data_IF_836835379880
#
_entry.id   IF_836835379880
#
_cell.length_a   1.000
_cell.length_b   1.000
_cell.length_c   1.000
_cell.angle_alpha   90.00
_cell.angle_beta   90.00
_cell.angle_gamma   90.00
#
_symmetry.space_group_name_H-M   'P 1'
#
loop_
_entity.id
_entity.type
_entity.pdbx_description
1 polymer ?
#
# COMPACT_ATOMS: atom_id res chain seq x y z
N UNK A 1 -21.13 6.30 -96.46
CA UNK A 1 -21.11 5.89 -95.03
C UNK A 1 -20.30 5.33 -94.65
N UNK A 2 -19.23 6.32 -93.41
CA UNK A 2 -17.90 5.56 -92.65
C UNK A 2 -18.40 5.55 -91.68
N UNK A 3 -18.22 3.88 -91.25
CA UNK A 3 -18.27 3.31 -89.41
C UNK A 3 -17.20 3.98 -89.20
N UNK A 4 -17.15 4.35 -88.10
CA UNK A 4 -16.32 5.22 -87.27
C UNK A 4 -16.37 3.51 -86.06
N UNK A 5 -15.21 2.68 -85.57
CA UNK A 5 -15.17 2.11 -84.56
C UNK A 5 -14.51 3.15 -83.72
N UNK A 6 -15.36 3.20 -82.38
CA UNK A 6 -14.74 3.41 -81.31
C UNK A 6 -13.71 2.82 -80.17
N UNK A 7 -12.73 2.33 -80.30
CA UNK A 7 -12.04 1.36 -79.53
C UNK A 7 -12.31 2.35 -78.02
N UNK A 8 -12.40 1.37 -77.01
CA UNK A 8 -12.65 2.12 -75.77
C UNK A 8 -10.92 2.52 -74.83
N UNK A 9 -10.75 3.41 -74.44
CA UNK A 9 -9.73 3.70 -73.76
C UNK A 9 -8.84 2.85 -73.09
N UNK A 10 -7.49 1.98 -73.01
CA UNK A 10 -7.51 0.70 -72.30
C UNK A 10 -6.81 1.62 -71.46
N UNK A 11 -6.03 2.82 -71.01
CA UNK A 11 -5.81 3.59 -70.19
C UNK A 11 -6.76 3.50 -68.92
N UNK A 12 -7.77 3.76 -68.58
CA UNK A 12 -8.82 3.89 -67.91
C UNK A 12 -8.66 2.00 -67.09
N UNK A 13 -7.97 1.53 -67.38
CA UNK A 13 -8.27 -0.12 -66.90
C UNK A 13 -6.82 -0.34 -66.26
N UNK A 14 -5.67 0.45 -66.55
CA UNK A 14 -4.50 0.25 -65.42
C UNK A 14 -4.43 0.76 -64.68
N UNK A 15 -5.21 2.49 -64.85
CA UNK A 15 -4.85 2.79 -63.11
C UNK A 15 -5.75 2.61 -62.32
N UNK A 16 -6.99 2.03 -62.49
CA UNK A 16 -7.63 1.45 -61.59
C UNK A 16 -7.48 0.05 -60.88
N UNK A 17 -6.29 -0.27 -61.72
CA UNK A 17 -5.80 -1.38 -61.07
C UNK A 17 -4.53 -1.15 -60.21
N UNK A 18 -3.52 -0.15 -60.49
CA UNK A 18 -2.85 0.26 -59.48
C UNK A 18 -3.15 0.58 -58.49
N UNK A 19 -4.27 1.97 -58.38
CA UNK A 19 -5.06 2.25 -57.14
C UNK A 19 -5.37 1.07 -56.22
N UNK A 20 -6.67 0.17 -56.86
CA UNK A 20 -6.85 -1.12 -56.02
C UNK A 20 -5.43 -1.87 -55.39
N UNK A 21 -4.16 -1.86 -55.78
CA UNK A 21 -3.31 -2.51 -55.43
C UNK A 21 -2.23 -1.70 -54.13
N UNK A 22 -2.57 -0.31 -54.73
CA UNK A 22 -2.32 0.44 -52.99
C UNK A 22 -2.61 0.53 -52.60
N UNK A 23 -3.98 0.37 -52.44
CA UNK A 23 -4.95 0.62 -51.25
C UNK A 23 -4.91 -0.58 -50.45
N UNK A 24 -4.57 -2.05 -51.35
CA UNK A 24 -4.99 -3.68 -50.74
C UNK A 24 -3.18 -3.45 -49.82
N UNK A 25 -2.29 -3.07 -50.28
CA UNK A 25 -1.08 -3.22 -49.69
C UNK A 25 -0.96 -2.03 -48.59
N UNK A 26 -1.65 -0.66 -48.75
CA UNK A 26 -2.32 0.07 -47.51
C UNK A 26 -2.49 -0.73 -46.21
N UNK A 27 -3.46 -1.57 -46.80
CA UNK A 27 -4.56 -2.54 -45.90
C UNK A 27 -3.26 -3.11 -45.04
N UNK A 28 -3.17 -3.90 -46.01
CA UNK A 28 -2.06 -5.55 -45.51
C UNK A 28 -0.87 -4.78 -44.70
N UNK A 29 -0.22 -3.08 -45.16
CA UNK A 29 0.66 -2.64 -43.99
C UNK A 29 -0.03 -2.20 -42.50
N UNK A 30 -1.25 -1.47 -42.73
CA UNK A 30 -2.29 -1.13 -41.76
C UNK A 30 -2.16 -2.43 -40.80
N UNK A 31 -2.63 -3.88 -40.75
CA UNK A 31 -2.80 -5.05 -40.03
C UNK A 31 -1.54 -5.13 -39.75
N UNK A 32 -0.52 -5.51 -40.73
CA UNK A 32 0.67 -5.56 -39.93
C UNK A 32 1.18 -4.93 -38.78
N UNK A 33 1.32 -3.87 -38.90
CA UNK A 33 1.13 -2.75 -37.81
C UNK A 33 0.80 -2.58 -36.26
N UNK A 34 -0.58 -3.11 -36.91
CA UNK A 34 -1.89 -3.40 -35.60
C UNK A 34 -1.37 -4.45 -34.83
N UNK A 35 -0.58 -5.54 -35.63
CA UNK A 35 -0.34 -6.98 -35.13
C UNK A 35 0.63 -7.16 -34.42
N UNK A 36 2.13 -6.17 -34.82
CA UNK A 36 3.26 -6.17 -34.54
C UNK A 36 3.00 -5.24 -33.24
N UNK A 37 2.40 -4.02 -33.30
CA UNK A 37 1.68 -3.02 -31.89
C UNK A 37 0.88 -4.38 -31.09
N UNK A 38 0.06 -4.91 -31.33
CA UNK A 38 -0.67 -5.83 -30.65
C UNK A 38 0.43 -6.86 -29.66
N UNK A 39 1.52 -7.45 -30.47
CA UNK A 39 2.54 -8.21 -29.90
C UNK A 39 3.16 -7.74 -29.01
N UNK A 40 3.96 -6.52 -29.74
CA UNK A 40 4.81 -5.80 -28.53
C UNK A 40 3.83 -5.40 -27.01
N UNK A 41 2.68 -4.34 -27.21
CA UNK A 41 1.70 -4.31 -26.24
C UNK A 41 1.39 -5.28 -25.19
N UNK A 42 1.36 -6.64 -25.76
CA UNK A 42 1.59 -7.98 -25.32
C UNK A 42 2.62 -8.71 -24.38
N UNK A 43 3.92 -7.91 -24.93
CA UNK A 43 5.01 -8.69 -24.67
C UNK A 43 5.63 -7.80 -23.39
N UNK A 44 5.24 -6.50 -23.74
CA UNK A 44 5.11 -5.47 -22.23
C UNK A 44 4.40 -5.91 -21.29
N UNK A 45 3.37 -6.06 -21.58
CA UNK A 45 1.92 -6.69 -20.68
C UNK A 45 2.53 -7.90 -19.65
N UNK A 46 3.18 -8.69 -20.81
CA UNK A 46 3.98 -10.16 -19.88
C UNK A 46 4.69 -9.67 -18.58
N UNK A 47 5.97 -9.05 -19.16
CA UNK A 47 7.14 -7.87 -18.72
C UNK A 47 6.53 -7.26 -17.71
N UNK A 48 5.75 -6.29 -17.64
CA UNK A 48 5.36 -5.47 -16.60
C UNK A 48 4.65 -6.50 -15.09
N UNK A 49 3.99 -7.68 -15.76
CA UNK A 49 3.38 -8.47 -14.80
C UNK A 49 4.39 -9.31 -14.13
N UNK A 50 5.42 -10.14 -14.73
CA UNK A 50 6.67 -10.95 -14.60
C UNK A 50 7.36 -9.86 -13.48
N UNK A 51 7.88 -8.66 -13.73
CA UNK A 51 8.10 -7.66 -13.14
C UNK A 51 7.65 -7.79 -11.76
N UNK A 52 6.55 -7.93 -11.46
CA UNK A 52 5.42 -7.67 -10.69
C UNK A 52 4.97 -5.47 -10.56
N UNK A 53 5.25 -5.11 -11.01
CA UNK A 53 5.15 -3.66 -11.99
C UNK A 53 3.04 -3.27 -12.19
N UNK A 54 2.99 -4.26 -12.61
CA UNK A 54 1.31 -4.29 -12.87
C UNK A 54 0.46 -4.09 -11.36
N UNK A 55 1.38 -5.17 -10.34
CA UNK A 55 0.89 -5.01 -8.80
C UNK A 55 0.71 -3.17 -8.64
N UNK A 56 2.08 -3.05 -8.29
CA UNK A 56 1.69 -1.42 -7.98
C UNK A 56 1.24 -0.39 -8.72
N UNK A 57 1.29 -0.35 -9.82
CA UNK A 57 0.62 0.05 -10.67
C UNK A 57 -1.44 0.14 -10.44
N UNK A 58 -1.38 -1.11 -10.44
CA UNK A 58 -3.45 -1.17 -10.12
C UNK A 58 -3.45 -1.10 -8.86
N UNK A 59 -2.54 -0.92 -7.97
CA UNK A 59 -2.71 -0.22 -6.63
C UNK A 59 -3.02 1.06 -6.64
N UNK A 60 -1.91 2.07 -7.63
CA UNK A 60 -1.78 3.11 -7.70
C UNK A 60 -3.06 3.92 -8.70
N UNK A 61 -3.75 3.00 -9.64
CA UNK A 61 -4.81 3.29 -10.08
C UNK A 61 -5.99 3.22 -9.25
N UNK A 62 -5.45 2.39 -8.74
CA UNK A 62 -7.42 1.86 -7.52
C UNK A 62 -7.01 3.08 -6.37
N UNK A 63 -6.34 3.64 -5.77
CA UNK A 63 -6.30 4.73 -4.93
C UNK A 63 -6.81 6.42 -5.81
N UNK A 64 -6.13 6.24 -6.62
CA UNK A 64 -6.56 7.68 -7.63
C UNK A 64 -8.16 7.85 -7.98
N UNK A 65 -8.66 6.32 -8.52
CA UNK A 65 -10.09 6.42 -8.45
C UNK A 65 -11.01 7.06 -7.29
N UNK A 66 -10.37 5.84 -6.16
CA UNK A 66 -10.88 6.24 -4.88
C UNK A 66 -10.58 7.74 -4.37
N UNK A 67 -9.48 8.05 -4.86
CA UNK A 67 -9.02 9.96 -4.45
C UNK A 67 -10.47 11.08 -5.40
N UNK A 68 -10.51 10.45 -7.14
CA UNK A 68 -11.57 11.24 -7.21
C UNK A 68 -13.03 10.84 -7.19
N UNK A 69 -13.24 9.69 -6.41
CA UNK A 69 -14.63 9.44 -6.18
C UNK A 69 -14.82 9.94 -4.40
N UNK A 70 -13.95 10.53 -4.01
CA UNK A 70 -13.77 10.89 -2.74
C UNK A 70 -14.89 12.42 -2.91
N UNK A 71 -13.69 13.23 -3.94
CA UNK A 71 -13.42 14.83 -4.26
C UNK A 71 -14.83 14.80 -5.13
N UNK A 72 -15.41 13.96 -5.73
CA UNK A 72 -16.75 13.89 -6.26
C UNK A 72 -18.22 13.83 -5.08
N UNK A 73 -17.73 13.47 -4.37
CA UNK A 73 -19.06 13.68 -3.46
C UNK A 73 -19.48 15.07 -3.09
N UNK A 74 -20.93 15.24 -2.21
CA UNK A 74 -20.83 16.15 -1.93
C UNK A 74 -20.69 16.60 -0.51
N UNK A 75 -20.35 17.47 0.08
CA UNK A 75 -19.95 18.15 1.23
C UNK A 75 -21.04 18.00 1.81
N UNK A 76 -21.28 17.22 3.09
CA UNK A 76 -21.87 16.94 4.44
C UNK A 76 -22.01 17.98 5.25
N UNK A 77 -20.53 18.81 5.40
CA UNK A 77 -20.39 19.22 6.70
C UNK A 77 -20.37 19.19 8.05
N UNK A 78 -19.91 19.78 8.70
CA UNK A 78 -19.50 19.37 10.40
C UNK A 78 -20.56 20.27 11.43
N UNK A 79 -21.08 20.26 12.15
CA UNK A 79 -20.50 18.49 13.06
C UNK A 79 -21.29 17.48 12.45
N UNK A 80 -21.06 16.26 12.36
CA UNK A 80 -21.22 14.80 12.31
C UNK A 80 -21.50 14.14 13.42
N UNK A 81 -22.53 13.39 13.33
CA UNK A 81 -22.77 12.27 14.95
C UNK A 81 -21.75 11.23 14.11
N UNK A 82 -20.84 10.38 14.46
CA UNK A 82 -19.87 9.34 13.91
C UNK A 82 -20.29 8.13 14.46
N UNK A 83 -21.14 8.03 15.46
CA UNK A 83 -21.94 6.89 15.92
C UNK A 83 -21.07 5.97 16.55
N UNK A 84 -19.73 6.39 16.88
CA UNK A 84 -18.64 5.62 17.82
C UNK A 84 -19.09 6.04 19.60
N UNK A 85 -19.65 5.59 20.20
CA UNK A 85 -19.50 5.52 21.65
C UNK A 85 -18.39 5.88 22.22
N UNK A 86 -17.00 5.58 22.28
CA UNK A 86 -15.81 4.99 22.83
C UNK A 86 -14.85 5.08 21.80
N UNK A 87 -13.90 6.28 21.33
CA UNK A 87 -12.95 6.69 20.48
C UNK A 87 -11.61 5.91 21.08
N UNK A 88 -11.22 4.84 20.50
CA UNK A 88 -10.30 3.99 20.71
C UNK A 88 -9.13 4.49 19.99
N UNK A 89 -8.96 4.85 18.41
CA UNK A 89 -8.11 5.54 18.02
C UNK A 89 -8.05 6.61 16.82
N UNK A 90 -7.68 7.17 16.90
CA UNK A 90 -7.67 8.45 15.68
C UNK A 90 -6.49 8.32 14.91
N UNK A 91 -6.84 8.26 13.23
CA UNK A 91 -5.67 8.18 12.46
C UNK A 91 -6.00 9.16 11.25
N UNK A 92 -5.12 10.00 10.67
CA UNK A 92 -5.43 10.61 9.36
C UNK A 92 -4.89 9.86 8.29
N UNK A 93 -5.80 10.32 6.72
CA UNK A 93 -5.30 9.88 5.84
C UNK A 93 -5.63 10.97 5.11
N UNK A 94 -4.80 10.76 3.28
CA UNK A 94 -4.79 11.76 2.74
C UNK A 94 -6.81 12.14 2.45
N UNK A 95 -7.11 13.26 2.84
CA UNK A 95 -7.99 14.07 2.57
C UNK A 95 -9.43 13.78 3.26
N UNK A 96 -9.19 12.37 4.32
CA UNK A 96 -9.98 12.18 5.37
C UNK A 96 -9.08 11.42 6.94
N UNK A 97 -10.16 10.95 7.40
CA UNK A 97 -9.55 10.32 9.30
C UNK A 97 -10.25 9.11 8.78
N UNK A 98 -10.15 8.17 10.62
CA UNK A 98 -10.18 7.07 10.64
C UNK A 98 -10.53 6.81 12.19
N UNK A 99 -12.05 6.88 12.56
CA UNK A 99 -12.39 6.92 13.42
C UNK A 99 -12.12 5.25 14.69
N UNK A 100 -11.92 4.56 14.94
CA UNK A 100 -11.62 3.35 15.86
C UNK A 100 -12.64 3.41 16.74
N UNK A 101 -13.37 2.73 17.00
CA UNK A 101 -14.15 2.20 18.44
C UNK A 101 -14.17 1.12 18.74
N UNK A 102 -14.97 0.17 19.80
CA UNK A 102 -14.52 -0.94 20.49
C UNK A 102 -15.16 -2.15 18.89
N UNK A 103 -16.87 -1.78 18.46
CA UNK A 103 -16.89 -2.59 17.95
C UNK A 103 -16.95 -2.11 15.79
N UNK A 104 -16.63 -0.90 15.77
CA UNK A 104 -16.44 -0.35 14.40
C UNK A 104 -15.39 0.62 14.47
N UNK A 105 -15.64 0.91 13.02
CA UNK A 105 -14.30 1.65 11.94
C UNK A 105 -15.00 2.55 11.16
N UNK A 106 -14.86 4.10 11.18
CA UNK A 106 -15.81 4.52 10.68
C UNK A 106 -14.36 5.71 9.99
N UNK A 107 -14.96 6.06 8.23
CA UNK A 107 -14.23 6.93 7.56
C UNK A 107 -14.98 7.85 7.48
N UNK A 108 -14.33 9.03 7.76
CA UNK A 108 -15.00 10.15 6.91
C UNK A 108 -13.77 11.10 6.43
N UNK A 109 -14.49 12.25 5.43
CA UNK A 109 -13.47 13.21 4.21
C UNK A 109 -13.40 14.61 5.49
N UNK A 110 -12.59 14.87 5.25
CA UNK A 110 -12.44 16.56 5.96
C UNK A 110 -13.18 16.74 5.70
N UNK A 111 -14.59 16.53 5.01
CA UNK A 111 -15.58 17.91 4.33
C UNK A 111 -17.11 17.18 5.10
N UNK A 112 -17.23 16.12 6.06
CA UNK A 112 -17.63 15.85 6.92
C UNK A 112 -18.89 14.37 6.20
N UNK A 113 -18.19 14.35 4.68
CA UNK A 113 -18.90 12.93 4.50
C UNK A 113 -18.29 11.96 4.94
N UNK A 114 -19.36 10.31 4.99
CA UNK A 114 -18.88 9.48 5.65
C UNK A 114 -18.85 8.47 4.24
N UNK A 115 -17.47 8.20 4.45
CA UNK A 115 -16.54 7.54 3.03
C UNK A 115 -16.73 5.82 3.51
N UNK A 116 -17.00 5.53 4.23
CA UNK A 116 -16.77 4.06 5.10
C UNK A 116 -17.31 3.64 6.00
N UNK A 117 -18.03 2.59 6.47
CA UNK A 117 -17.89 2.05 7.74
C UNK A 117 -18.23 0.98 7.69
N UNK A 118 -17.08 0.09 8.76
CA UNK A 118 -16.67 -1.50 8.96
C UNK A 118 -17.20 -1.48 10.38
N UNK A 119 -17.53 -3.00 10.58
CA UNK A 119 -18.22 -3.43 11.57
C UNK A 119 -17.02 -4.71 11.63
N UNK A 120 -16.00 -4.63 13.35
CA UNK A 120 -15.19 -5.11 13.01
C UNK A 120 -15.33 -6.64 13.98
N UNK A 121 -16.09 -6.30 15.04
CA UNK A 121 -16.41 -7.40 15.54
C UNK A 121 -15.20 -8.67 16.59
N UNK A 122 -13.89 -7.46 16.19
CA UNK A 122 -12.58 -7.57 17.02
C UNK A 122 -12.69 -8.00 18.31
N UNK A 123 -11.83 -8.66 18.78
CA UNK A 123 -11.86 -8.52 20.61
C UNK A 123 -10.88 -7.51 21.04
N UNK A 124 -10.11 -7.21 20.41
CA UNK A 124 -8.96 -6.54 20.31
C UNK A 124 -8.56 -5.20 19.24
N UNK A 125 -9.39 -4.32 18.61
CA UNK A 125 -9.11 -3.47 17.46
C UNK A 125 -8.22 -2.55 17.84
N UNK A 126 -7.02 -2.53 16.38
CA UNK A 126 -5.86 -1.72 16.22
C UNK A 126 -5.91 -1.09 15.14
N UNK A 127 -5.82 0.15 14.71
CA UNK A 127 -5.44 0.59 13.48
C UNK A 127 -3.90 0.70 13.39
N UNK A 128 -3.52 0.62 12.01
CA UNK A 128 -2.02 0.86 11.41
C UNK A 128 -2.73 2.05 10.21
N UNK A 129 -2.54 3.56 10.34
CA UNK A 129 -2.78 4.33 9.11
C UNK A 129 -1.53 4.54 8.10
N UNK A 130 -1.65 4.54 6.83
CA UNK A 130 -0.77 4.77 5.90
C UNK A 130 -1.44 6.31 5.18
N UNK A 131 -0.91 6.92 3.96
CA UNK A 131 -1.16 7.69 3.03
C UNK A 131 -2.83 7.77 2.93
N UNK A 132 -3.07 6.23 2.30
CA UNK A 132 -4.07 6.38 0.93
C UNK A 132 -4.87 5.20 1.76
N UNK A 133 -4.48 4.00 2.38
CA UNK A 133 -4.53 2.87 3.51
C UNK A 133 -4.63 2.55 4.65
N UNK A 134 -5.35 1.95 5.54
CA UNK A 134 -5.13 1.52 6.57
C UNK A 134 -5.23 -0.04 6.72
N UNK A 135 -4.85 -0.47 7.89
CA UNK A 135 -4.87 -1.80 8.36
C UNK A 135 -5.53 -1.82 9.49
N UNK A 136 -6.63 -2.13 9.83
CA UNK A 136 -7.66 -2.96 10.72
C UNK A 136 -7.30 -3.97 11.30
N UNK A 137 -6.66 -4.40 12.59
CA UNK A 137 -6.25 -5.54 12.57
C UNK A 137 -6.91 -5.90 14.60
N UNK A 138 -6.57 -7.31 14.95
CA UNK A 138 -7.19 -7.46 16.21
C UNK A 138 -5.85 -8.14 16.99
N UNK A 139 -5.75 -7.20 17.85
CA UNK A 139 -4.23 -7.45 18.70
C UNK A 139 -4.27 -8.75 19.47
N UNK A 140 -3.17 -9.85 19.19
CA UNK A 140 -3.23 -11.42 19.68
C UNK A 140 -4.12 -11.97 19.09
N UNK A 141 -5.18 -11.46 18.32
CA UNK A 141 -5.73 -12.56 17.12
C UNK A 141 -5.10 -12.28 15.85
N UNK A 142 -5.17 -12.90 15.15
CA UNK A 142 -4.81 -13.26 13.25
C UNK A 142 -5.51 -13.19 12.20
N UNK A 143 -5.66 -12.07 12.46
CA UNK A 143 -7.22 -11.53 11.07
C UNK A 143 -6.46 -10.10 11.48
N UNK A 144 -6.28 -9.63 10.02
CA UNK A 144 -6.22 -8.48 9.36
C UNK A 144 -6.89 -8.31 8.23
N UNK A 145 -7.12 -7.00 8.06
CA UNK A 145 -8.19 -6.15 7.12
C UNK A 145 -7.77 -4.43 6.47
N UNK A 146 -7.10 -5.00 5.16
CA UNK A 146 -5.99 -3.56 4.45
C UNK A 146 -7.38 -3.20 4.00
N UNK A 147 -7.81 -1.97 4.31
CA UNK A 147 -8.77 -0.86 3.46
C UNK A 147 -8.43 0.01 3.03
N UNK A 148 -8.81 0.63 1.99
CA UNK A 148 -8.79 2.02 1.22
C UNK A 148 -9.96 2.77 2.12
N UNK A 149 -9.48 4.08 1.96
CA UNK A 149 -10.66 5.15 2.36
C UNK A 149 -12.31 4.64 1.97
N UNK A 150 -12.38 3.83 0.93
CA UNK A 150 -13.94 3.72 1.01
C UNK A 150 -14.47 2.22 1.09
N UNK A 151 -13.38 1.26 0.86
CA UNK A 151 -13.45 -0.35 0.39
C UNK A 151 -12.57 -0.98 0.95
N UNK A 152 -12.40 -2.35 0.78
CA UNK A 152 -11.99 -3.12 1.98
C UNK A 152 -11.19 -3.76 0.36
N UNK A 153 -9.78 -3.65 0.82
CA UNK A 153 -9.25 -4.44 -0.41
C UNK A 153 -8.47 -5.86 -0.33
N UNK A 154 -8.17 -6.53 1.36
CA UNK A 154 -7.79 -7.50 1.23
C UNK A 154 -8.04 -7.93 3.01
N UNK A 155 -8.68 -9.54 2.78
CA UNK A 155 -8.67 -9.75 4.28
C UNK A 155 -7.57 -11.12 4.17
N UNK A 156 -6.77 -10.95 5.24
CA UNK A 156 -5.80 -12.24 5.56
C UNK A 156 -5.73 -12.47 6.90
N UNK A 157 -5.55 -13.87 7.17
CA UNK A 157 -5.47 -14.86 8.63
C UNK A 157 -3.95 -14.83 8.40
N UNK A 158 -3.51 -14.61 9.57
CA UNK A 158 -1.70 -14.82 9.57
C UNK A 158 -1.82 -16.37 10.63
N UNK A 159 -0.81 -17.25 10.75
CA UNK A 159 -0.61 -18.23 11.65
C UNK A 159 -0.47 -17.82 12.59
N UNK A 160 0.46 -17.04 13.07
CA UNK A 160 0.11 -16.91 14.95
C UNK A 160 -0.43 -15.62 15.12
N UNK A 161 -0.77 -14.96 16.79
CA UNK A 161 -1.47 -13.80 16.91
C UNK A 161 -0.91 -12.74 16.22
N UNK A 162 -1.55 -11.53 16.16
CA UNK A 162 -0.82 -10.25 15.68
C UNK A 162 -0.41 -9.58 16.88
N UNK A 163 1.04 -9.00 16.58
CA UNK A 163 1.52 -8.16 17.79
C UNK A 163 1.36 -6.52 17.08
N UNK A 164 1.88 -6.58 16.35
CA UNK A 164 1.57 -4.45 16.08
C UNK A 164 1.90 -4.70 14.11
N UNK A 165 1.51 -3.77 13.45
CA UNK A 165 1.12 -3.53 12.05
C UNK A 165 1.44 -2.24 11.83
N UNK A 166 2.19 -1.73 10.82
CA UNK A 166 2.49 -0.30 9.93
C UNK A 166 1.97 -0.46 8.80
N UNK A 167 1.79 0.56 7.77
CA UNK A 167 1.17 0.90 6.73
C UNK A 167 2.28 1.74 6.07
N UNK A 168 3.37 1.74 5.02
CA UNK A 168 3.85 2.65 4.34
C UNK A 168 3.11 3.30 3.38
N UNK A 169 3.66 4.73 3.17
CA UNK A 169 3.07 5.62 2.03
C UNK A 169 2.69 4.99 0.76
N UNK A 170 3.13 4.39 0.02
CA UNK A 170 3.39 3.50 -0.81
C UNK A 170 2.04 2.33 -1.00
N UNK A 171 1.57 1.65 0.03
CA UNK A 171 0.90 1.11 0.43
C UNK A 171 1.02 -0.17 0.97
N UNK A 172 2.68 -0.40 1.04
CA UNK A 172 3.46 -1.66 2.06
C UNK A 172 3.06 -1.79 3.11
N UNK A 173 2.52 -3.82 3.70
CA UNK A 173 2.25 -3.58 5.13
C UNK A 173 3.34 -4.48 5.78
N UNK A 174 3.33 -4.16 7.06
CA UNK A 174 4.62 -4.48 7.87
C UNK A 174 3.44 -5.46 9.29
N UNK A 175 3.69 -6.31 9.56
CA UNK A 175 2.76 -7.09 10.41
C UNK A 175 4.37 -7.80 11.31
N UNK A 176 3.55 -7.70 11.88
CA UNK A 176 4.73 -8.54 13.42
C UNK A 176 3.46 -9.23 14.37
N UNK A 177 4.06 -10.72 14.35
CA UNK A 177 3.53 -11.98 14.70
C UNK A 177 4.41 -12.50 16.23
N UNK A 178 3.46 -13.46 16.78
CA UNK A 178 4.63 -14.10 17.06
C UNK A 178 4.92 -15.49 16.90
N UNK A 179 6.58 -16.08 17.01
CA UNK A 179 6.89 -16.97 16.74
C UNK A 179 6.96 -18.09 17.58
N UNK A 180 7.48 -19.80 17.39
CA UNK A 180 7.70 -20.84 17.99
C UNK A 180 8.96 -20.54 18.58
N UNK A 181 10.21 -20.34 17.41
CA UNK A 181 11.08 -20.31 17.12
C UNK A 181 12.28 -19.32 17.91
N UNK A 182 11.17 -18.16 17.10
CA UNK A 182 11.65 -16.79 17.44
C UNK A 182 10.98 -16.06 18.30
N UNK A 183 11.13 -14.78 19.27
CA UNK A 183 10.50 -14.25 20.11
C UNK A 183 9.35 -13.30 19.59
N UNK A 184 9.41 -12.98 18.03
CA UNK A 184 8.50 -12.26 16.89
C UNK A 184 8.98 -12.71 15.85
N UNK A 185 7.77 -12.55 14.55
CA UNK A 185 8.15 -12.70 13.46
C UNK A 185 7.91 -10.74 12.60
N UNK A 186 8.76 -10.25 12.05
CA UNK A 186 8.37 -9.30 10.91
C UNK A 186 8.33 -9.56 9.90
N UNK A 187 6.93 -9.41 8.98
CA UNK A 187 6.88 -9.50 7.81
C UNK A 187 6.27 -8.44 6.96
N UNK A 188 6.77 -8.48 6.06
CA UNK A 188 6.80 -6.60 5.12
C UNK A 188 6.09 -7.34 4.17
N UNK A 189 4.93 -7.09 3.67
CA UNK A 189 3.48 -7.39 2.12
C UNK A 189 3.89 -6.03 1.08
N UNK A 190 3.96 -6.61 -0.32
CA UNK A 190 3.81 -5.39 -1.28
C UNK A 190 2.41 -4.79 -1.13
N UNK A 191 1.78 -3.89 -1.66
CA UNK A 191 0.72 -3.12 -1.73
C UNK A 191 -0.52 -4.15 -2.26
N UNK A 192 0.22 -5.45 -2.85
CA UNK A 192 -0.97 -6.48 -3.08
C UNK A 192 -1.40 -7.96 -2.30
N UNK A 193 -0.26 -7.21 -1.05
CA UNK A 193 0.03 -8.35 0.01
C UNK A 193 0.77 -9.82 -0.27
N UNK A 194 1.53 -9.52 -1.25
CA UNK A 194 2.61 -10.84 -1.42
C UNK A 194 3.60 -10.26 -0.30
N UNK A 195 3.93 -11.09 0.25
CA UNK A 195 5.48 -11.73 1.26
C UNK A 195 6.54 -11.22 0.29
N UNK A 196 7.20 -10.18 0.44
CA UNK A 196 8.19 -9.22 0.20
C UNK A 196 9.65 -9.82 0.94
N UNK A 197 9.65 -9.24 2.42
CA UNK A 197 10.90 -9.81 3.39
C UNK A 197 10.28 -10.14 4.54
N UNK A 198 10.75 -11.24 5.55
CA UNK A 198 10.22 -11.45 6.58
C UNK A 198 12.13 -11.90 7.64
N UNK A 199 11.60 -11.59 9.00
CA UNK A 199 12.65 -11.04 9.36
C UNK A 199 12.26 -11.98 11.08
N UNK A 200 12.61 -13.03 11.09
CA UNK A 200 13.08 -13.69 12.57
C UNK A 200 13.45 -12.65 13.38
N UNK A 201 12.84 -11.98 14.59
CA UNK A 201 13.57 -12.02 16.03
C UNK A 201 14.20 -12.60 17.08
N UNK A 202 15.18 -12.92 17.22
CA UNK A 202 15.21 -13.78 18.59
C UNK A 202 15.18 -12.99 19.67
N UNK A 203 15.63 -13.63 20.71
CA UNK A 203 15.69 -12.71 22.68
C UNK A 203 16.84 -11.62 22.15
N UNK A 204 17.83 -11.53 20.89
CA UNK A 204 18.61 -10.24 21.42
C UNK A 204 18.43 -9.21 20.78
N UNK A 205 17.16 -9.38 19.69
CA UNK A 205 16.83 -8.39 19.24
C UNK A 205 15.78 -7.38 19.73
N UNK A 206 14.60 -8.51 20.18
CA UNK A 206 13.62 -8.15 21.29
C UNK A 206 12.19 -8.06 20.31
N UNK A 207 11.14 -8.15 20.92
CA UNK A 207 9.70 -7.89 20.58
C UNK A 207 9.75 -6.38 19.87
N UNK A 208 9.36 -6.26 18.51
CA UNK A 208 8.91 -5.02 18.31
C UNK A 208 7.66 -4.24 19.09
N UNK A 209 7.79 -2.97 19.42
CA UNK A 209 7.45 -2.31 19.90
C UNK A 209 6.20 -1.24 19.22
N UNK A 210 6.98 -0.71 18.35
CA UNK A 210 7.13 0.62 17.35
C UNK A 210 7.69 0.51 16.08
N UNK A 211 7.04 0.38 14.95
CA UNK A 211 7.50 0.40 13.35
C UNK A 211 6.86 1.59 12.96
N UNK A 212 7.57 2.37 12.12
CA UNK A 212 7.22 3.09 11.26
C UNK A 212 7.85 3.45 9.52
N UNK A 213 7.57 3.11 8.55
CA UNK A 213 7.90 3.21 7.29
C UNK A 213 8.37 4.50 7.21
N UNK A 214 9.88 5.18 6.34
CA UNK A 214 10.41 6.30 6.07
C UNK A 214 9.21 6.28 4.87
N UNK A 215 9.33 7.66 4.37
CA UNK A 215 8.27 8.79 3.45
C UNK A 215 8.86 7.98 2.05
N UNK A 216 9.82 7.32 1.93
CA UNK A 216 10.43 6.94 0.54
C UNK A 216 9.95 5.45 0.11
N UNK A 217 8.97 4.35 1.77
CA UNK A 217 8.78 3.40 1.14
C UNK A 217 9.54 2.36 1.32
N UNK A 218 11.25 2.56 1.89
CA UNK A 218 12.00 1.98 1.47
C UNK A 218 12.72 1.23 2.52
N UNK A 219 12.79 1.76 3.44
CA UNK A 219 13.19 1.67 5.00
C UNK A 219 12.32 1.56 6.19
N UNK A 220 12.34 0.53 7.05
CA UNK A 220 11.18 0.29 7.83
C UNK A 220 11.83 0.53 9.09
N UNK A 221 11.77 1.66 9.87
CA UNK A 221 12.49 1.93 11.05
C UNK A 221 11.73 1.20 12.39
N UNK A 222 12.27 0.25 13.10
CA UNK A 222 11.55 -1.05 14.47
C UNK A 222 12.45 -0.72 15.62
N UNK A 223 11.49 -0.19 16.34
CA UNK A 223 11.97 -0.28 17.91
C UNK A 223 11.69 -1.63 18.95
N UNK A 224 12.53 -2.48 19.25
CA UNK A 224 12.35 -3.73 19.50
C UNK A 224 12.90 -3.64 21.30
N UNK A 225 12.19 -4.18 21.84
CA UNK A 225 12.43 -4.66 23.42
C UNK A 225 12.67 -5.82 23.84
N UNK A 226 14.35 -5.85 24.77
CA UNK A 226 14.53 -6.95 25.06
C UNK A 226 14.98 -6.51 26.27
N UNK A 227 15.48 -8.05 27.23
CA UNK A 227 16.17 -7.90 28.33
C UNK A 227 17.32 -8.64 28.16
N UNK A 228 18.48 -7.33 28.58
CA UNK A 228 20.00 -7.52 28.88
C UNK A 228 20.61 -7.50 30.01
N UNK A 229 20.68 -8.88 30.23
CA UNK A 229 21.54 -8.55 32.41
C UNK A 229 20.69 -8.54 33.19
N UNK A 230 19.49 -8.76 33.03
CA UNK A 230 18.03 -8.51 34.19
C UNK A 230 17.49 -6.80 33.43
N UNK A 231 18.13 -5.86 32.78
CA UNK A 231 17.56 -5.03 32.39
C UNK A 231 17.09 -4.78 31.26
N UNK A 232 15.56 -3.86 31.25
CA UNK A 232 15.14 -3.88 30.07
C UNK A 232 16.00 -3.03 29.09
N UNK A 233 16.00 -3.10 27.52
CA UNK A 233 16.90 -2.74 26.47
C UNK A 233 15.71 -2.04 25.48
N UNK A 234 15.52 -0.89 25.02
CA UNK A 234 15.21 -0.82 23.20
C UNK A 234 16.50 -0.80 22.76
N UNK A 235 16.06 -1.41 21.33
CA UNK A 235 16.78 -1.39 20.15
C UNK A 235 16.11 -0.92 19.35
N UNK A 236 17.16 -0.14 18.52
CA UNK A 236 16.64 0.76 17.63
C UNK A 236 17.22 0.04 15.94
N UNK A 237 16.39 -0.74 15.10
CA UNK A 237 16.71 -1.20 14.23
C UNK A 237 16.41 -0.48 12.49
N UNK A 238 17.08 -0.47 11.67
CA UNK A 238 16.72 -0.38 10.61
C UNK A 238 16.71 -0.88 9.62
N UNK A 239 15.20 -1.63 8.66
CA UNK A 239 15.78 -2.29 8.04
C UNK A 239 15.21 -2.27 6.85
N UNK A 240 16.12 -2.05 5.39
CA UNK A 240 16.42 -1.67 3.95
C UNK A 240 15.02 -3.10 3.64
N UNK A 241 14.23 -2.61 2.73
CA UNK A 241 13.54 -3.25 2.42
C UNK A 241 13.47 -3.57 0.85
N UNK A 242 15.00 -3.47 0.70
CA UNK A 242 15.26 -3.94 -0.89
C UNK A 242 16.49 -4.91 -0.78
N UNK A 243 16.17 -6.12 0.34
CA UNK A 243 16.88 -7.48 0.65
C UNK A 243 18.65 -6.82 1.59
N UNK A 244 18.23 -5.52 2.39
CA UNK A 244 19.30 -5.59 3.29
C UNK A 244 19.11 -6.67 4.63
N UNK A 245 20.43 -6.43 5.22
CA UNK A 245 20.17 -6.57 6.35
C UNK A 245 19.47 -5.91 7.58
N UNK A 246 18.85 -5.93 8.30
CA UNK A 246 18.57 -4.70 9.45
C UNK A 246 19.74 -4.63 9.71
N UNK A 247 20.03 -3.48 10.34
CA UNK A 247 20.97 -2.11 10.97
C UNK A 247 20.44 -1.85 12.77
N UNK A 248 21.63 -2.21 13.49
CA UNK A 248 21.32 -1.47 14.85
C UNK A 248 21.49 -0.30 14.64
N UNK A 249 20.39 0.98 14.84
CA UNK A 249 21.28 2.71 14.89
C UNK A 249 21.31 2.76 16.38
N UNK A 250 20.25 2.21 17.55
CA UNK A 250 20.79 2.70 18.92
C UNK A 250 20.31 1.73 19.63
N UNK A 251 20.82 1.25 20.87
CA UNK A 251 20.61 0.77 22.02
C UNK A 251 20.45 1.97 23.35
N UNK A 252 19.15 1.33 24.13
CA UNK A 252 18.91 2.39 24.99
C UNK A 252 18.20 1.70 26.63
N UNK A 253 18.16 2.17 27.59
CA UNK A 253 17.49 1.46 28.76
C UNK A 253 16.01 2.15 28.80
N UNK A 254 15.64 3.03 28.03
CA UNK A 254 14.63 3.74 27.95
C UNK A 254 13.72 3.09 26.87
N UNK A 255 12.49 3.53 27.43
CA UNK A 255 11.23 2.65 26.38
C UNK A 255 10.88 3.96 25.15
N UNK A 256 10.97 3.57 23.95
CA UNK A 256 10.98 4.33 22.61
C UNK A 256 9.49 4.43 22.70
N UNK A 257 8.79 5.61 23.10
CA UNK A 257 7.36 5.78 23.06
C UNK A 257 7.02 6.44 21.78
N UNK A 258 7.64 7.33 21.16
CA UNK A 258 7.04 7.59 19.80
C UNK A 258 8.26 7.57 19.01
N UNK A 259 8.03 7.46 17.74
CA UNK A 259 8.99 7.64 16.50
C UNK A 259 7.92 7.95 15.55
N UNK A 260 9.09 8.98 14.32
CA UNK A 260 8.69 9.31 13.05
C UNK A 260 9.48 9.87 12.46
N UNK A 261 9.17 10.00 11.40
CA UNK A 261 10.92 10.59 10.03
C UNK A 261 9.75 12.43 9.70
N UNK A 262 11.46 12.56 9.97
CA UNK A 262 10.72 14.64 9.70
C UNK A 262 11.13 14.72 8.04
N UNK A 263 12.57 14.23 7.81
CA UNK A 263 12.73 13.76 6.25
C UNK A 263 12.64 12.63 5.91
N UNK A 264 13.36 12.23 4.53
CA UNK A 264 13.38 11.12 4.13
C UNK A 264 14.96 10.04 4.77
N UNK A 265 15.72 11.15 5.68
CA UNK A 265 16.70 10.45 6.01
C UNK A 265 16.53 11.06 7.79
N UNK A 266 16.18 11.54 8.16
CA UNK A 266 15.96 11.97 9.42
C UNK A 266 14.86 11.57 10.40
N UNK A 267 14.95 10.27 11.14
CA UNK A 267 14.28 9.85 11.97
C UNK A 267 14.31 10.35 13.49
N UNK A 268 12.74 10.99 14.33
CA UNK A 268 13.36 11.16 15.76
C UNK A 268 12.91 10.01 16.45
N UNK A 269 13.02 9.76 17.37
CA UNK A 269 12.23 8.92 18.80
C UNK A 269 12.44 9.61 19.83
N UNK A 270 11.35 9.53 20.38
CA UNK A 270 11.21 9.79 21.97
C UNK A 270 11.23 8.89 23.08
N UNK A 271 12.23 8.97 24.40
CA UNK A 271 12.19 8.02 25.21
C UNK A 271 11.53 8.90 26.48
N UNK A 272 10.74 8.64 27.73
CA UNK A 272 10.25 9.20 28.94
C UNK A 272 11.66 10.27 29.36
N UNK A 273 11.28 11.19 29.90
CA UNK A 273 12.30 12.17 30.46
C UNK A 273 12.46 11.49 31.85
N UNK A 274 13.80 11.30 32.54
CA UNK A 274 14.14 11.15 33.84
C UNK A 274 13.69 11.79 34.84
N UNK A 275 13.18 13.57 34.39
CA UNK A 275 12.43 14.03 34.77
C UNK A 275 10.71 14.13 35.59
N UNK A 276 10.17 12.73 34.56
CA UNK A 276 8.78 12.74 34.78
C UNK A 276 8.54 12.16 35.64
N UNK A 277 9.48 11.33 36.32
CA UNK A 277 9.59 10.14 37.64
C UNK A 277 9.50 10.77 38.98
N UNK A 278 10.25 12.26 39.30
CA UNK A 278 10.79 12.75 40.16
C UNK A 278 9.49 13.51 41.09
N UNK A 279 8.50 13.47 40.52
CA UNK A 279 7.39 14.58 41.63
C UNK A 279 6.34 13.09 41.97
N UNK A 280 6.89 12.82 42.89
CA UNK A 280 6.06 12.09 44.01
C UNK A 280 6.13 12.23 45.22
#
# INVERSE_FOLDING_TARGET
MKHRDRQPPEENLSAGRVEYLEQARQRQRRRRIRRTAALVLLLTAVVAFATGLVGASVAKAKDLVDSISIALRPDAGWPQNTGIPELLQLEQLSGCFVELGEDACVVYSNTGSRLNFIQSGYARPALAAGRTRFVLYNRSGNELRVESRTQNLYTKTTENGLYLCAVAPDGKVATVTGEVRNVAELVVYSPTMTQQLSWGLTSAEGIPLRMEFAPDSRRLAVAAVTSRSGQMVTNLYLLPLNQGDPQLLASQQDLIQWMGWLSGDCLLYTSPSPRDGATS
#
